data_IF_033996023098
#
_entry.id   IF_033996023098
#
_cell.length_a   1.000
_cell.length_b   1.000
_cell.length_c   1.000
_cell.angle_alpha   90.00
_cell.angle_beta   90.00
_cell.angle_gamma   90.00
#
_symmetry.space_group_name_H-M   'P 1'
#
loop_
_entity.id
_entity.type
_entity.pdbx_description
1 polymer ?
#
# COMPACT_ATOMS: atom_id res chain seq x y z
N UNK A 1 10.70 76.10 -47.09
CA UNK A 1 10.51 74.89 -46.64
C UNK A 1 11.82 74.12 -46.47
N UNK A 2 12.58 73.65 -45.32
CA UNK A 2 14.21 73.56 -45.04
C UNK A 2 14.33 72.10 -44.62
N UNK A 3 14.65 71.30 -45.57
CA UNK A 3 14.80 69.82 -45.49
C UNK A 3 15.45 69.31 -44.22
N UNK A 4 16.24 70.40 -43.97
CA UNK A 4 17.38 69.64 -42.79
C UNK A 4 16.31 69.97 -41.44
N UNK A 5 15.57 70.32 -41.52
CA UNK A 5 14.75 70.15 -39.82
C UNK A 5 13.54 69.26 -39.82
N UNK A 6 13.26 68.81 -41.06
CA UNK A 6 12.24 67.95 -41.09
C UNK A 6 12.76 66.36 -40.92
N UNK A 7 13.98 66.03 -41.13
CA UNK A 7 14.88 64.70 -40.62
C UNK A 7 14.74 64.36 -39.23
N UNK A 8 15.26 65.16 -38.63
CA UNK A 8 14.91 64.80 -36.87
C UNK A 8 14.21 64.12 -36.22
N UNK A 9 12.54 64.92 -37.00
CA UNK A 9 11.27 64.84 -36.60
C UNK A 9 10.47 63.67 -36.47
N UNK A 10 11.35 63.06 -38.55
CA UNK A 10 10.74 61.93 -38.48
C UNK A 10 11.48 60.82 -37.96
N UNK A 11 12.85 60.76 -38.02
CA UNK A 11 13.54 60.06 -37.21
C UNK A 11 13.52 59.43 -35.50
N UNK A 12 13.13 60.61 -34.95
CA UNK A 12 12.11 60.91 -33.50
C UNK A 12 10.69 59.71 -33.91
N UNK A 13 9.74 60.09 -34.91
CA UNK A 13 8.78 59.39 -34.64
C UNK A 13 8.81 58.01 -35.20
N UNK A 14 9.82 57.49 -36.60
CA UNK A 14 10.43 56.09 -36.67
C UNK A 14 10.97 55.63 -34.90
N UNK A 15 11.37 55.63 -34.53
CA UNK A 15 11.79 55.05 -32.97
C UNK A 15 10.91 55.44 -31.89
N UNK A 16 10.10 56.20 -31.87
CA UNK A 16 8.41 55.72 -31.31
C UNK A 16 7.64 55.05 -31.72
N UNK A 17 7.76 54.62 -33.08
CA UNK A 17 6.90 53.22 -33.52
C UNK A 17 7.76 51.47 -32.97
N UNK A 18 9.01 52.58 -33.20
CA UNK A 18 9.98 50.61 -32.87
C UNK A 18 10.08 50.47 -31.58
N UNK A 19 9.97 51.48 -30.77
CA UNK A 19 9.74 51.49 -29.05
C UNK A 19 8.46 50.92 -29.28
N UNK A 20 7.59 51.25 -29.64
CA UNK A 20 6.31 50.46 -29.04
C UNK A 20 6.14 49.95 -29.80
N UNK A 21 6.13 49.36 -31.26
CA UNK A 21 6.15 47.96 -31.46
C UNK A 21 6.95 46.56 -30.65
N UNK A 22 8.28 47.13 -30.20
CA UNK A 22 9.30 46.03 -29.45
C UNK A 22 8.72 45.99 -28.39
N UNK A 23 7.96 47.52 -27.64
CA UNK A 23 7.04 46.82 -25.76
C UNK A 23 5.97 46.04 -26.19
N UNK A 24 5.04 46.41 -27.30
CA UNK A 24 3.68 45.54 -27.65
C UNK A 24 4.22 44.33 -28.19
N UNK A 25 5.65 43.94 -28.73
CA UNK A 25 5.38 42.45 -28.92
C UNK A 25 6.26 41.58 -27.60
N UNK A 26 6.48 42.44 -27.03
CA UNK A 26 7.11 41.34 -25.42
C UNK A 26 6.38 41.42 -24.61
N UNK A 27 5.14 41.97 -24.40
CA UNK A 27 3.94 42.18 -23.57
C UNK A 27 3.35 40.60 -23.95
N UNK A 28 3.04 40.07 -25.34
CA UNK A 28 2.00 39.19 -26.17
C UNK A 28 2.69 37.59 -26.29
N UNK A 29 4.10 38.23 -26.19
CA UNK A 29 5.51 37.04 -26.42
C UNK A 29 5.97 36.12 -25.43
N UNK A 30 5.10 36.34 -24.12
CA UNK A 30 5.29 36.10 -23.05
C UNK A 30 4.14 35.03 -22.66
N UNK A 31 4.10 33.66 -23.13
CA UNK A 31 3.18 32.95 -23.26
C UNK A 31 3.67 32.35 -21.38
N UNK A 32 2.92 32.84 -20.63
CA UNK A 32 3.18 31.90 -19.52
C UNK A 32 2.63 30.74 -19.20
N UNK A 33 2.74 30.08 -20.71
CA UNK A 33 2.79 27.95 -20.68
C UNK A 33 2.13 27.69 -19.41
N UNK A 34 1.38 27.86 -18.67
CA UNK A 34 0.68 27.26 -17.87
C UNK A 34 0.87 25.78 -17.85
N UNK A 35 2.20 25.57 -17.37
CA UNK A 35 2.70 24.21 -16.33
C UNK A 35 2.26 24.12 -14.96
N UNK A 36 0.91 24.14 -15.01
CA UNK A 36 0.12 23.64 -13.36
C UNK A 36 0.70 22.68 -13.12
N UNK A 37 2.15 23.10 -12.36
CA UNK A 37 2.86 21.88 -11.82
C UNK A 37 2.52 21.76 -10.01
N UNK A 38 1.04 20.55 -10.68
CA UNK A 38 0.58 19.97 -9.32
C UNK A 38 1.22 18.84 -8.50
N UNK A 39 2.16 19.22 -7.46
CA UNK A 39 2.97 18.28 -6.75
C UNK A 39 1.71 17.48 -5.79
N UNK A 40 1.76 16.13 -5.68
CA UNK A 40 1.31 15.70 -4.95
C UNK A 40 1.73 14.43 -4.08
N UNK A 41 1.61 14.27 -3.38
CA UNK A 41 2.69 12.77 -2.26
C UNK A 41 2.07 11.37 -3.08
N UNK A 42 2.72 10.32 -3.16
CA UNK A 42 1.71 9.36 -3.59
C UNK A 42 2.51 8.60 -2.16
N UNK A 43 1.34 8.19 -1.28
CA UNK A 43 1.57 7.54 -0.16
C UNK A 43 1.14 6.16 -0.59
N UNK A 44 1.60 5.30 0.01
CA UNK A 44 1.64 3.69 -0.42
C UNK A 44 2.02 2.82 0.97
N UNK A 45 0.85 2.66 1.54
CA UNK A 45 0.76 2.20 2.32
C UNK A 45 1.65 0.17 2.70
N UNK A 46 3.07 0.51 3.11
CA UNK A 46 3.41 -1.10 3.25
C UNK A 46 3.16 -1.75 5.06
N UNK A 47 2.78 -2.92 4.40
CA UNK A 47 3.06 -4.14 5.80
C UNK A 47 3.59 -4.94 5.70
N UNK A 48 4.61 -5.20 6.65
CA UNK A 48 5.21 -6.64 6.89
C UNK A 48 4.69 -7.33 7.14
N UNK A 49 4.32 -8.56 6.56
CA UNK A 49 3.83 -9.79 6.75
C UNK A 49 4.75 -10.64 7.12
N UNK A 50 4.99 -11.50 8.32
CA UNK A 50 5.88 -12.47 9.31
C UNK A 50 4.85 -13.51 9.83
N UNK A 51 5.57 -14.69 9.94
CA UNK A 51 5.01 -15.66 10.86
C UNK A 51 4.70 -15.79 12.23
N UNK A 52 3.70 -16.36 13.01
CA UNK A 52 3.77 -15.46 14.45
C UNK A 52 5.29 -16.45 15.06
N UNK A 53 4.77 -17.78 14.50
CA UNK A 53 5.91 -19.09 15.05
C UNK A 53 6.87 -19.16 13.75
N UNK A 54 7.86 -19.33 14.66
CA UNK A 54 9.41 -19.73 13.94
C UNK A 54 8.94 -21.07 13.15
N UNK A 55 9.10 -21.36 12.12
CA UNK A 55 9.35 -22.65 11.43
C UNK A 55 9.55 -22.77 10.28
N UNK A 56 9.59 -24.37 9.59
CA UNK A 56 9.76 -24.19 8.08
C UNK A 56 8.76 -23.43 6.82
N UNK A 57 9.66 -23.35 5.83
CA UNK A 57 7.99 -23.40 5.20
C UNK A 57 8.05 -24.52 4.27
N UNK A 58 6.41 -24.98 4.25
CA UNK A 58 6.10 -26.18 3.32
C UNK A 58 6.15 -25.80 1.97
N UNK A 59 5.37 -24.49 1.30
CA UNK A 59 4.73 -23.51 0.46
C UNK A 59 4.47 -22.71 0.31
N UNK A 60 5.15 -21.63 -0.97
CA UNK A 60 4.64 -20.46 -1.14
C UNK A 60 3.69 -20.34 -2.36
N UNK A 61 2.68 -19.97 -2.36
CA UNK A 61 1.54 -19.98 -3.10
C UNK A 61 1.55 -18.54 -3.96
N UNK A 62 2.66 -17.51 -3.55
CA UNK A 62 2.39 -16.38 -4.56
C UNK A 62 3.88 -15.99 -4.88
N UNK A 63 3.94 -14.93 -6.05
CA UNK A 63 4.86 -14.12 -6.31
C UNK A 63 4.95 -13.23 -6.40
N UNK A 64 6.12 -12.33 -6.43
CA UNK A 64 6.32 -10.95 -6.55
C UNK A 64 5.37 -10.11 -7.21
N UNK A 65 4.73 -8.99 -7.06
CA UNK A 65 3.80 -8.28 -8.00
C UNK A 65 2.41 -8.96 -8.08
N UNK A 66 2.09 -10.17 -7.88
CA UNK A 66 0.93 -10.40 -7.38
C UNK A 66 -0.08 -9.92 -6.62
N UNK A 67 -1.36 -9.74 -7.10
CA UNK A 67 -2.22 -9.15 -6.52
C UNK A 67 -2.67 -10.23 -5.39
N UNK A 68 -2.97 -9.68 -4.15
CA UNK A 68 -3.47 -10.65 -3.33
C UNK A 68 -4.56 -9.70 -2.12
N UNK A 69 -5.36 -9.96 -1.93
CA UNK A 69 -6.67 -9.72 -0.72
C UNK A 69 -6.32 -10.13 0.37
N UNK A 70 -6.90 -9.87 1.46
CA UNK A 70 -7.27 -10.20 3.15
C UNK A 70 -7.64 -11.44 3.49
N UNK A 71 -6.34 -12.16 3.85
CA UNK A 71 -7.06 -13.71 3.67
C UNK A 71 -6.53 -14.72 3.20
N UNK A 72 -6.27 -14.38 2.02
CA UNK A 72 -5.55 -15.33 1.05
C UNK A 72 -4.04 -16.03 1.73
N UNK A 73 -3.61 -17.23 1.67
CA UNK A 73 -2.79 -18.05 1.99
C UNK A 73 -1.54 -17.38 1.50
N UNK A 74 -0.57 -16.82 1.27
CA UNK A 74 0.44 -16.44 1.03
C UNK A 74 1.77 -17.26 0.92
N UNK A 75 1.58 -17.95 2.13
CA UNK A 75 2.41 -19.41 2.41
C UNK A 75 2.05 -20.34 3.34
N UNK A 76 3.00 -21.37 3.61
CA UNK A 76 2.58 -22.68 4.55
C UNK A 76 3.62 -23.06 5.10
N UNK A 77 3.62 -23.06 6.32
CA UNK A 77 4.34 -23.43 7.43
C UNK A 77 4.58 -25.31 7.22
N UNK A 78 5.34 -25.99 7.78
CA UNK A 78 5.47 -26.76 8.29
C UNK A 78 5.37 -27.19 9.41
N UNK A 79 3.69 -27.99 9.60
CA UNK A 79 2.87 -27.90 10.23
C UNK A 79 2.78 -29.90 11.13
N UNK A 80 3.62 -30.42 10.88
CA UNK A 80 3.89 -31.88 10.88
C UNK A 80 3.73 -32.35 12.39
N UNK A 81 5.05 -31.49 12.87
CA UNK A 81 5.26 -31.55 14.83
C UNK A 81 3.83 -31.10 15.17
N UNK A 82 3.45 -29.83 15.29
CA UNK A 82 2.56 -29.78 15.78
C UNK A 82 1.42 -30.51 15.87
N UNK A 83 0.59 -30.61 14.28
CA UNK A 83 -0.46 -31.41 14.28
C UNK A 83 -0.01 -32.89 14.76
N UNK A 84 1.05 -33.34 15.41
CA UNK A 84 1.59 -34.42 16.05
C UNK A 84 1.25 -34.39 17.37
N UNK A 85 1.79 -33.39 18.44
CA UNK A 85 1.79 -32.76 19.60
C UNK A 85 0.28 -32.33 19.91
N UNK A 86 -0.48 -31.77 18.53
CA UNK A 86 -1.91 -31.63 18.91
C UNK A 86 -2.51 -33.17 18.53
N UNK A 87 -2.25 -34.07 18.58
CA UNK A 87 -3.48 -35.64 18.48
C UNK A 87 -2.69 -36.29 19.08
N UNK A 88 -1.70 -36.23 20.15
CA UNK A 88 -1.35 -36.36 21.34
C UNK A 88 -1.83 -35.95 22.10
N UNK A 89 -1.95 -34.50 22.60
CA UNK A 89 -3.23 -34.07 23.46
C UNK A 89 -4.47 -33.99 23.47
N UNK A 90 -4.87 -34.53 22.27
CA UNK A 90 -6.64 -35.18 22.28
C UNK A 90 -6.78 -36.19 22.72
N UNK A 91 -5.62 -36.90 22.13
CA UNK A 91 -5.51 -38.67 22.75
C UNK A 91 -5.62 -38.81 24.26
N UNK A 92 -4.82 -37.50 25.09
CA UNK A 92 -4.86 -37.60 26.24
C UNK A 92 -6.23 -37.15 26.82
N UNK A 93 -6.71 -36.22 26.18
CA UNK A 93 -7.91 -35.33 26.76
C UNK A 93 -9.27 -36.64 26.77
N UNK A 94 -9.01 -37.28 25.35
CA UNK A 94 -10.43 -38.44 25.43
C UNK A 94 -10.12 -39.58 26.61
N UNK A 95 -8.87 -40.30 26.55
CA UNK A 95 -8.28 -40.68 27.81
C UNK A 95 -9.13 -40.48 29.06
N UNK A 96 -8.58 -38.83 29.55
CA UNK A 96 -9.14 -38.73 30.91
C UNK A 96 -10.58 -38.47 31.05
N UNK A 97 -11.06 -38.13 29.63
CA UNK A 97 -13.20 -38.07 29.95
C UNK A 97 -13.14 -39.20 30.04
N UNK A 98 -12.62 -40.42 29.13
CA UNK A 98 -13.09 -42.04 29.29
C UNK A 98 -12.66 -42.56 30.96
N UNK A 99 -11.68 -42.26 31.75
CA UNK A 99 -11.71 -42.32 32.80
C UNK A 99 -12.62 -41.56 33.64
N UNK A 100 -13.13 -40.64 33.48
CA UNK A 100 -14.44 -39.54 34.46
C UNK A 100 -15.31 -40.21 34.30
N UNK A 101 -15.95 -40.32 32.70
CA UNK A 101 -16.84 -41.46 32.94
C UNK A 101 -17.48 -42.68 33.61
N UNK A 102 -16.24 -43.24 33.64
CA UNK A 102 -16.20 -44.77 34.06
C UNK A 102 -15.97 -44.29 35.61
N UNK A 103 -15.50 -43.63 36.28
CA UNK A 103 -15.17 -42.99 37.48
C UNK A 103 -17.11 -42.66 37.86
N UNK A 104 -17.59 -41.86 37.10
CA UNK A 104 -19.04 -40.81 37.35
C UNK A 104 -19.73 -42.96 37.25
N UNK A 105 -19.85 -43.79 36.45
CA UNK A 105 -21.05 -44.71 36.47
C UNK A 105 -20.66 -45.46 37.84
N UNK A 106 -19.53 -45.63 38.09
CA UNK A 106 -19.39 -46.61 39.59
C UNK A 106 -20.07 -46.03 40.51
N UNK A 107 -19.59 -44.82 40.37
CA UNK A 107 -20.44 -44.47 42.17
C UNK A 107 -22.16 -43.51 41.79
N UNK A 108 -22.69 -43.62 40.50
CA UNK A 108 -24.12 -43.96 40.03
C UNK A 108 -24.90 -45.76 40.30
N UNK A 109 -23.80 -46.52 40.33
CA UNK A 109 -24.24 -47.78 40.85
C UNK A 109 -24.89 -48.15 41.84
N UNK A 110 -23.37 -47.35 43.08
CA UNK A 110 -23.13 -47.71 44.19
C UNK A 110 -24.61 -47.12 45.43
N UNK A 111 -25.00 -45.65 44.63
CA UNK A 111 -25.80 -45.07 45.06
C UNK A 111 -27.50 -45.96 45.10
N UNK A 112 -27.34 -46.33 43.55
CA UNK A 112 -28.82 -47.54 43.63
C UNK A 112 -28.99 -48.89 44.24
N UNK A 113 -27.71 -49.36 44.84
CA UNK A 113 -27.69 -50.54 45.71
C UNK A 113 -28.20 -49.56 47.34
N UNK A 114 -28.51 -48.84 47.80
CA UNK A 114 -28.85 -48.48 48.92
C UNK A 114 -30.27 -48.12 49.30
#
# INVERSE_FOLDING_TARGET
MNPKRIIPIFVIIVLLIAAGGWYYLNIYLVDDSGMLSASGTVEATEILIAPELAGKLAQVYVSEGDAVNAGDPLFELDSDLLQAQRERAQTALDTAQATYNAAWAVTRDCSAAL
#
